data_IF_136051041723
#
_entry.id   IF_136051041723
#
_cell.length_a   1.000
_cell.length_b   1.000
_cell.length_c   1.000
_cell.angle_alpha   90.00
_cell.angle_beta   90.00
_cell.angle_gamma   90.00
#
_symmetry.space_group_name_H-M   'P 1'
#
loop_
_entity.id
_entity.type
_entity.pdbx_description
1 polymer ?
#
# COMPACT_ATOMS: atom_id res chain seq x y z
N UNK A 1 19.60 -11.54 -0.68
CA UNK A 1 18.07 -11.84 -1.28
C UNK A 1 17.73 -10.28 -1.45
N UNK A 2 18.85 -9.25 -1.48
CA UNK A 2 18.82 -8.00 -1.64
C UNK A 2 18.28 -7.37 -3.39
N UNK A 3 18.43 -8.33 -4.37
CA UNK A 3 18.58 -7.87 -5.40
C UNK A 3 16.67 -8.40 -6.03
N UNK A 4 15.96 -8.88 -5.77
CA UNK A 4 14.79 -8.95 -5.87
C UNK A 4 13.82 -7.88 -5.91
N UNK A 5 13.88 -7.05 -4.23
CA UNK A 5 13.42 -5.78 -4.48
C UNK A 5 13.99 -4.69 -5.58
N UNK A 6 15.38 -4.48 -5.84
CA UNK A 6 15.77 -3.70 -6.70
C UNK A 6 14.97 -4.36 -8.43
N UNK A 7 15.03 -5.22 -8.29
CA UNK A 7 14.71 -5.26 -9.87
C UNK A 7 12.86 -5.22 -9.82
N UNK A 8 12.14 -5.55 -8.58
CA UNK A 8 10.27 -4.75 -8.60
C UNK A 8 10.15 -3.63 -8.98
N UNK A 9 11.37 -2.31 -8.30
CA UNK A 9 11.58 -0.99 -8.27
C UNK A 9 11.54 -0.92 -10.21
N UNK A 10 12.48 -0.91 -10.33
CA UNK A 10 12.69 -1.06 -11.67
C UNK A 10 11.88 -1.47 -13.05
N UNK A 11 11.33 -3.08 -12.70
CA UNK A 11 10.12 -3.14 -13.23
C UNK A 11 9.14 -2.40 -13.34
N UNK A 12 7.99 -1.74 -11.91
CA UNK A 12 7.86 -0.30 -11.79
C UNK A 12 7.74 0.87 -12.59
N UNK A 13 8.99 1.15 -12.98
CA UNK A 13 9.63 2.39 -13.24
C UNK A 13 9.48 1.84 -15.13
N UNK A 14 9.61 0.59 -15.76
CA UNK A 14 10.05 0.32 -16.84
C UNK A 14 8.40 0.06 -17.32
N UNK A 15 7.16 -0.16 -16.29
CA UNK A 15 5.67 0.06 -16.73
C UNK A 15 5.23 0.93 -16.81
N UNK A 16 5.55 1.48 -15.70
CA UNK A 16 4.54 2.88 -15.27
C UNK A 16 5.21 4.15 -15.41
N UNK A 17 6.57 4.20 -15.54
CA UNK A 17 6.70 5.52 -15.92
C UNK A 17 7.65 5.79 -17.64
N UNK A 18 7.59 4.67 -17.84
CA UNK A 18 8.03 4.29 -19.33
C UNK A 18 9.46 4.76 -19.84
N UNK A 19 10.32 3.92 -18.62
CA UNK A 19 11.47 3.42 -18.47
C UNK A 19 12.19 2.44 -19.52
N UNK A 20 13.34 2.18 -20.28
CA UNK A 20 13.25 1.54 -21.13
C UNK A 20 13.53 0.02 -20.44
N UNK A 21 13.26 -1.16 -21.08
CA UNK A 21 13.41 -2.54 -20.40
C UNK A 21 15.04 -3.18 -20.62
N UNK A 22 15.56 -1.79 -20.83
CA UNK A 22 17.09 -2.28 -21.04
C UNK A 22 17.23 -2.03 -19.07
N UNK A 23 17.03 -1.12 -18.79
CA UNK A 23 17.16 -1.29 -17.37
C UNK A 23 17.30 -2.63 -16.45
N UNK A 24 15.97 -3.65 -17.04
CA UNK A 24 16.41 -4.57 -16.66
C UNK A 24 16.73 -5.81 -16.43
N UNK A 25 17.36 -5.50 -18.40
CA UNK A 25 18.69 -6.43 -18.67
C UNK A 25 20.21 -6.05 -18.04
N UNK A 26 20.07 -4.76 -17.68
CA UNK A 26 21.39 -4.54 -17.02
C UNK A 26 21.28 -4.75 -15.56
N UNK A 27 20.67 -5.10 -15.01
CA UNK A 27 20.02 -5.39 -13.68
C UNK A 27 20.59 -6.97 -13.83
N UNK A 28 20.12 -8.00 -15.41
CA UNK A 28 19.93 -9.47 -15.39
C UNK A 28 21.76 -9.91 -15.41
N UNK A 29 22.36 -8.67 -16.22
CA UNK A 29 23.92 -8.70 -16.64
C UNK A 29 24.63 -8.88 -15.07
N UNK A 30 24.36 -7.93 -14.10
CA UNK A 30 25.12 -7.69 -12.57
C UNK A 30 24.46 -9.06 -12.20
N UNK A 31 23.41 -9.21 -12.06
CA UNK A 31 23.47 -10.57 -11.28
C UNK A 31 24.35 -11.97 -11.44
N UNK A 32 24.44 -12.01 -13.31
CA UNK A 32 24.83 -12.71 -14.09
C UNK A 32 26.38 -12.76 -13.26
N UNK A 33 27.12 -11.42 -13.24
CA UNK A 33 28.40 -10.83 -13.30
C UNK A 33 28.47 -11.71 -11.56
N UNK A 34 27.64 -11.33 -10.85
CA UNK A 34 27.65 -11.87 -9.28
C UNK A 34 27.97 -13.00 -8.95
N UNK A 35 27.39 -14.16 -10.05
CA UNK A 35 27.02 -15.75 -10.17
C UNK A 35 25.73 -16.01 -9.62
N UNK A 36 24.87 -15.22 -9.80
CA UNK A 36 23.59 -15.61 -9.67
C UNK A 36 23.27 -16.13 -10.85
N UNK A 37 23.27 -17.61 -11.14
CA UNK A 37 22.61 -18.21 -12.44
C UNK A 37 21.42 -18.79 -12.01
N UNK A 38 20.40 -18.05 -12.64
CA UNK A 38 19.05 -18.53 -12.72
C UNK A 38 18.61 -18.74 -14.23
N UNK A 39 17.98 -19.82 -14.39
CA UNK A 39 17.08 -19.83 -16.18
C UNK A 39 16.63 -18.26 -16.21
N UNK A 40 15.73 -17.91 -15.25
CA UNK A 40 14.64 -16.40 -15.59
C UNK A 40 15.52 -14.99 -15.39
N UNK A 41 16.72 -15.32 -14.89
CA UNK A 41 17.42 -14.17 -15.07
C UNK A 41 18.36 -14.41 -16.57
N UNK A 42 19.02 -14.90 -16.89
CA UNK A 42 19.78 -15.56 -17.99
C UNK A 42 18.48 -14.84 -19.06
N UNK A 43 17.23 -15.72 -19.12
CA UNK A 43 16.35 -15.10 -20.12
C UNK A 43 15.70 -13.29 -20.20
N UNK A 44 16.04 -12.86 -19.04
CA UNK A 44 16.12 -11.68 -18.87
C UNK A 44 17.43 -10.93 -19.50
N UNK A 45 18.16 -11.34 -19.00
CA UNK A 45 19.64 -10.87 -19.81
C UNK A 45 20.06 -11.17 -21.47
N UNK A 46 18.78 -12.27 -21.69
CA UNK A 46 18.94 -12.04 -23.42
C UNK A 46 17.86 -11.49 -23.31
N UNK A 47 17.04 -10.95 -23.32
CA UNK A 47 15.75 -10.24 -23.89
C UNK A 47 15.82 -9.32 -24.69
N UNK A 48 15.35 -8.80 -25.91
CA UNK A 48 15.26 -8.59 -27.74
C UNK A 48 14.54 -7.47 -27.36
N UNK A 49 13.56 -7.40 -26.29
CA UNK A 49 12.12 -6.68 -26.55
C UNK A 49 11.53 -6.84 -25.06
N UNK A 50 10.48 -5.85 -25.69
CA UNK A 50 9.81 -5.38 -23.97
C UNK A 50 9.04 -6.33 -22.90
N UNK A 51 8.16 -7.15 -24.34
CA UNK A 51 7.57 -8.38 -23.30
C UNK A 51 8.04 -9.56 -23.34
N UNK A 52 9.32 -9.44 -23.55
CA UNK A 52 10.65 -11.06 -23.62
C UNK A 52 11.41 -10.65 -21.83
N UNK A 53 11.62 -9.37 -21.98
CA UNK A 53 12.31 -8.88 -20.31
C UNK A 53 11.02 -8.64 -19.39
N UNK A 54 9.77 -8.28 -19.68
CA UNK A 54 8.63 -8.55 -18.47
C UNK A 54 8.71 -9.80 -18.54
N UNK A 55 8.13 -10.58 -19.14
CA UNK A 55 8.00 -12.38 -19.05
C UNK A 55 8.95 -12.41 -17.80
N UNK A 56 10.17 -12.68 -18.61
CA UNK A 56 11.31 -12.93 -17.47
C UNK A 56 11.49 -12.31 -16.04
N UNK A 57 10.59 -11.23 -15.56
CA UNK A 57 10.66 -10.75 -14.29
C UNK A 57 9.56 -11.02 -13.58
N UNK A 58 8.77 -11.26 -14.63
CA UNK A 58 7.56 -12.10 -13.92
C UNK A 58 7.68 -13.61 -13.45
N UNK A 59 8.01 -14.33 -13.91
CA UNK A 59 8.82 -15.36 -13.56
C UNK A 59 10.01 -15.26 -12.24
N UNK A 60 10.68 -13.80 -12.30
CA UNK A 60 11.47 -13.86 -11.24
C UNK A 60 10.57 -13.27 -10.18
N UNK A 61 9.96 -12.38 -10.37
CA UNK A 61 9.39 -11.66 -8.64
C UNK A 61 8.09 -12.35 -8.73
N UNK A 62 7.58 -13.28 -9.17
CA UNK A 62 6.38 -14.37 -9.09
C UNK A 62 4.67 -12.47 -9.18
N UNK A 63 4.17 -13.91 -9.17
CA UNK A 63 2.80 -12.88 -10.15
C UNK A 63 2.10 -11.92 -8.61
N UNK A 64 2.42 -12.01 -7.83
CA UNK A 64 1.73 -11.77 -6.46
C UNK A 64 2.05 -10.24 -6.24
N UNK A 65 3.05 -9.13 -6.67
CA UNK A 65 3.62 -8.35 -6.14
C UNK A 65 3.99 -7.53 -6.94
N UNK A 66 3.62 -7.43 -8.68
CA UNK A 66 4.15 -7.06 -9.79
C UNK A 66 2.59 -6.13 -10.20
N UNK A 67 1.73 -6.35 -9.35
CA UNK A 67 0.40 -5.71 -9.97
C UNK A 67 -0.28 -4.28 -9.09
N UNK A 68 0.57 -4.03 -7.35
CA UNK A 68 0.20 -2.94 -6.87
C UNK A 68 1.50 -2.11 -6.73
N UNK A 69 1.11 -0.74 -6.92
CA UNK A 69 1.89 0.32 -6.38
C UNK A 69 2.27 0.10 -4.73
N UNK A 70 3.19 0.51 -3.56
CA UNK A 70 2.71 1.08 -2.63
C UNK A 70 2.39 1.83 -2.39
N UNK A 71 0.87 1.39 -2.57
CA UNK A 71 0.11 2.41 -1.82
C UNK A 71 -0.65 2.22 -0.53
N UNK A 72 -0.28 3.74 0.39
CA UNK A 72 -0.83 3.30 1.46
C UNK A 72 -2.33 3.31 1.37
N UNK A 73 -2.73 3.90 1.28
CA UNK A 73 -4.26 4.28 0.59
C UNK A 73 -4.89 3.44 -0.37
N UNK A 74 -5.84 2.89 -1.10
CA UNK A 74 -5.93 2.27 -2.02
C UNK A 74 -6.85 3.70 -2.80
N UNK A 75 -7.14 3.42 -4.68
CA UNK A 75 -7.51 4.28 -5.50
C UNK A 75 -8.65 4.94 -4.96
N UNK A 76 -9.44 6.02 -4.82
CA UNK A 76 -10.56 6.62 -4.72
C UNK A 76 -11.63 5.97 -5.84
N UNK A 77 -11.07 5.55 -6.96
CA UNK A 77 -11.71 4.80 -7.78
C UNK A 77 -12.90 3.76 -6.99
N UNK A 78 -11.92 3.07 -6.12
CA UNK A 78 -12.81 2.16 -5.34
C UNK A 78 -14.12 1.98 -4.55
N UNK A 79 -14.53 3.13 -4.26
CA UNK A 79 -15.21 3.50 -3.54
C UNK A 79 -16.11 3.27 -4.47
N UNK A 80 -16.42 3.92 -5.61
CA UNK A 80 -17.52 3.54 -6.38
C UNK A 80 -18.25 1.90 -6.93
N UNK A 81 -17.21 1.27 -5.95
CA UNK A 81 -17.35 -0.59 -6.02
C UNK A 81 -17.79 -0.72 -4.87
N UNK A 82 -17.96 -0.39 -3.87
CA UNK A 82 -18.09 -0.57 -2.11
C UNK A 82 -19.38 -1.34 -2.40
N UNK A 83 -19.74 -2.15 -1.84
CA UNK A 83 -21.08 -2.78 -0.99
C UNK A 83 -20.99 -3.30 0.17
N UNK A 84 -22.48 -3.36 0.97
CA UNK A 84 -22.80 -3.53 2.20
C UNK A 84 -22.08 -4.57 2.50
N UNK A 85 -21.58 -5.23 3.55
CA UNK A 85 -21.47 -6.35 4.06
C UNK A 85 -22.76 -6.68 5.66
N UNK A 86 -22.84 -5.34 5.91
CA UNK A 86 -23.91 -5.29 7.44
C UNK A 86 -24.25 -3.95 8.11
N UNK A 87 -24.69 -4.49 9.39
CA UNK A 87 -24.39 -3.52 10.41
C UNK A 87 -24.24 -3.93 11.55
N UNK A 88 -22.86 -3.28 12.02
CA UNK A 88 -22.34 -3.39 13.63
C UNK A 88 -22.06 -2.57 14.24
N UNK A 89 -22.33 -2.66 15.45
CA UNK A 89 -22.18 -1.84 16.88
C UNK A 89 -22.18 0.12 16.10
N UNK A 90 -23.86 -0.16 15.35
CA UNK A 90 -24.00 1.23 15.09
C UNK A 90 -23.17 1.86 13.84
N UNK A 91 -22.62 1.06 13.26
CA UNK A 91 -22.28 1.73 11.94
C UNK A 91 -22.54 0.47 10.71
N UNK A 92 -22.93 1.24 9.64
CA UNK A 92 -23.17 -0.20 8.48
C UNK A 92 -21.11 0.10 7.59
N UNK A 93 -21.28 -1.43 8.20
CA UNK A 93 -19.78 -1.97 6.93
C UNK A 93 -20.22 -2.03 5.63
N UNK A 94 -18.92 -1.69 4.56
CA UNK A 94 -19.22 -1.63 3.09
C UNK A 94 -17.50 -1.95 3.18
N UNK A 95 -17.65 -2.76 1.83
CA UNK A 95 -16.42 -3.49 1.63
C UNK A 95 -15.88 -2.80 0.03
N UNK A 96 -14.77 -2.24 0.33
CA UNK A 96 -14.16 -1.54 -1.24
C UNK A 96 -12.68 -2.55 -1.51
N UNK A 97 -12.97 -2.88 -2.46
CA UNK A 97 -11.55 -4.19 -2.43
C UNK A 97 -11.13 -5.08 -0.85
N UNK A 98 -9.62 -4.71 -0.44
CA UNK A 98 -9.61 -5.09 0.64
C UNK A 98 -9.73 -4.08 1.44
N UNK A 99 -10.51 -2.94 1.58
CA UNK A 99 -11.05 -1.98 2.75
C UNK A 99 -11.99 -1.80 3.34
N UNK A 100 -12.29 -2.37 4.25
CA UNK A 100 -13.53 -2.20 5.17
C UNK A 100 -13.35 -0.76 5.98
N UNK A 101 -15.10 -0.06 5.59
CA UNK A 101 -15.18 0.91 5.74
C UNK A 101 -16.85 0.95 6.83
N UNK A 102 -16.20 1.60 7.67
CA UNK A 102 -17.55 1.93 8.46
C UNK A 102 -18.07 3.23 9.00
N UNK A 103 -19.34 3.21 8.45
CA UNK A 103 -20.30 4.45 8.12
C UNK A 103 -20.75 4.41 9.21
N UNK A 104 -20.98 5.40 9.80
CA UNK A 104 -22.27 5.81 11.44
C UNK A 104 -23.46 5.21 10.82
N UNK A 105 -24.34 4.84 11.72
CA UNK A 105 -25.65 4.01 11.17
C UNK A 105 -26.57 4.41 12.67
N UNK A 106 -27.12 5.04 12.49
CA UNK A 106 -28.89 5.52 13.53
C UNK A 106 -29.92 4.01 13.56
N UNK A 107 -29.48 3.36 14.57
CA UNK A 107 -30.76 2.07 14.34
C UNK A 107 -31.90 2.15 13.89
N UNK A 108 -32.49 1.73 13.35
CA UNK A 108 -34.11 1.90 12.63
C UNK A 108 -34.11 2.88 11.44
N UNK A 109 -33.17 3.21 10.70
CA UNK A 109 -32.61 3.77 9.39
C UNK A 109 -32.40 2.73 8.43
N UNK A 110 -33.01 3.06 6.94
CA UNK A 110 -32.68 2.44 6.39
C UNK A 110 -31.14 2.37 5.95
N UNK A 111 -30.95 0.60 5.25
CA UNK A 111 -29.19 0.65 5.34
C UNK A 111 -29.08 0.76 3.69
N UNK A 112 -28.01 1.91 3.54
CA UNK A 112 -27.78 2.24 1.91
C UNK A 112 -27.02 1.53 1.13
N UNK A 113 -27.49 0.63 0.32
CA UNK A 113 -26.36 -0.29 -0.49
C UNK A 113 -24.85 0.17 -0.88
N UNK A 114 -25.08 1.81 -1.11
CA UNK A 114 -24.03 1.93 -1.37
C UNK A 114 -23.76 3.71 0.06
N UNK A 115 -22.33 3.77 -0.45
CA UNK A 115 -21.47 4.62 0.84
C UNK A 115 -22.43 6.40 0.43
N UNK A 116 -22.97 7.09 1.39
CA UNK A 116 -23.81 8.16 0.59
C UNK A 116 -22.62 9.10 0.90
N UNK A 117 -23.47 10.51 -0.30
CA UNK A 117 -22.83 11.09 -0.42
C UNK A 117 -21.51 12.39 0.23
N UNK A 118 -22.06 12.22 1.65
CA UNK A 118 -21.75 12.96 2.59
C UNK A 118 -20.54 11.75 3.42
N UNK A 119 -20.43 10.63 3.42
CA UNK A 119 -19.19 10.21 3.96
C UNK A 119 -18.27 10.30 3.11
N UNK A 120 -18.19 10.10 1.05
CA UNK A 120 -17.62 9.63 -0.02
C UNK A 120 -16.99 11.24 0.75
N UNK A 121 -17.72 12.10 0.57
CA UNK A 121 -16.55 13.71 0.71
C UNK A 121 -15.99 13.64 1.99
N UNK A 122 -15.82 13.07 3.22
CA UNK A 122 -14.80 12.75 4.42
C UNK A 122 -14.17 11.73 3.83
N UNK A 123 -14.27 10.63 3.09
CA UNK A 123 -13.62 9.78 2.65
C UNK A 123 -12.19 10.12 1.49
N UNK A 124 -12.70 11.67 0.64
CA UNK A 124 -11.82 12.26 -0.49
C UNK A 124 -11.12 12.96 0.44
N UNK A 125 -11.27 13.80 1.54
CA UNK A 125 -10.44 14.65 2.32
C UNK A 125 -9.03 13.56 3.10
N UNK A 126 -9.74 12.47 3.04
CA UNK A 126 -8.69 11.48 3.83
C UNK A 126 -7.77 10.88 2.61
N UNK A 127 -8.37 10.82 1.02
CA UNK A 127 -7.51 10.62 0.04
C UNK A 127 -6.42 11.35 -0.59
N UNK A 128 -7.20 12.83 -0.50
CA UNK A 128 -6.24 14.05 -0.79
C UNK A 128 -5.05 13.96 0.29
N UNK A 129 -5.03 13.87 1.78
CA UNK A 129 -4.40 13.52 2.62
C UNK A 129 -3.64 12.94 2.28
N UNK A 130 -3.45 11.61 1.74
CA UNK A 130 -2.44 10.87 1.55
C UNK A 130 -0.98 11.00 2.07
N UNK A 131 -0.61 12.28 1.47
CA UNK A 131 0.95 12.03 1.69
C UNK A 131 1.07 12.86 3.37
N UNK A 132 0.15 14.17 3.36
CA UNK A 132 0.55 14.23 5.23
C UNK A 132 0.38 13.21 6.10
N UNK A 133 -0.53 11.67 6.00
CA UNK A 133 -0.57 10.58 6.44
C UNK A 133 0.25 10.08 6.43
N UNK A 134 1.15 9.61 5.31
CA UNK A 134 2.44 8.84 5.14
C UNK A 134 3.70 9.30 5.91
N UNK A 135 3.69 10.94 5.77
CA UNK A 135 4.61 11.93 6.36
C UNK A 135 4.77 11.73 8.07
N UNK A 136 3.25 11.41 8.82
CA UNK A 136 3.20 11.70 9.47
C UNK A 136 3.88 10.26 10.52
N UNK A 137 3.13 9.11 9.76
CA UNK A 137 3.53 7.36 9.78
C UNK A 137 4.87 7.04 9.98
N UNK A 138 5.77 7.44 8.75
CA UNK A 138 7.13 7.79 8.74
C UNK A 138 7.71 8.14 9.89
N UNK A 139 7.12 9.68 10.54
CA UNK A 139 7.62 10.27 12.10
C UNK A 139 7.42 9.43 12.95
N UNK A 140 6.32 8.64 13.20
CA UNK A 140 6.18 8.04 13.74
C UNK A 140 6.87 6.64 13.95
N UNK A 141 7.27 6.13 12.55
CA UNK A 141 8.31 4.68 12.84
C UNK A 141 9.50 5.05 12.82
N UNK A 142 9.87 6.31 12.57
CA UNK A 142 11.34 6.86 12.92
C UNK A 142 11.88 7.40 14.91
N UNK A 143 10.10 7.31 15.22
CA UNK A 143 10.85 7.29 16.72
C UNK A 143 10.67 6.33 17.35
N UNK A 144 9.35 5.33 17.26
CA UNK A 144 9.51 3.83 17.86
C UNK A 144 9.96 2.61 17.00
N UNK A 145 10.95 2.56 15.58
CA UNK A 145 10.77 1.46 14.93
C UNK A 145 11.98 2.21 14.17
N UNK A 146 13.11 2.66 14.53
CA UNK A 146 13.98 3.69 13.90
C UNK A 146 14.99 2.53 12.93
N UNK A 147 15.35 1.08 13.43
CA UNK A 147 16.28 0.57 13.14
C UNK A 147 15.56 -0.30 11.27
N UNK A 148 14.08 -0.72 11.46
CA UNK A 148 13.17 -1.47 10.88
C UNK A 148 12.94 -0.36 9.86
N UNK A 149 12.78 0.90 10.25
CA UNK A 149 12.28 2.08 8.99
C UNK A 149 13.62 1.98 8.30
N UNK A 150 15.09 2.30 8.83
CA UNK A 150 16.05 2.51 8.13
C UNK A 150 16.44 1.22 7.18
N UNK A 151 16.54 0.24 7.62
CA UNK A 151 16.16 -1.10 6.70
C UNK A 151 15.38 -0.62 5.59
N UNK A 152 13.97 -0.42 5.61
CA UNK A 152 13.33 0.08 4.47
C UNK A 152 13.82 0.97 3.61
N UNK A 153 14.22 1.78 4.34
CA UNK A 153 14.68 3.13 3.37
C UNK A 153 16.06 2.92 2.77
N UNK A 154 17.30 2.29 3.36
CA UNK A 154 18.04 1.35 2.29
C UNK A 154 17.84 0.84 1.42
N UNK A 155 16.80 -0.03 1.52
CA UNK A 155 16.03 -0.54 0.25
C UNK A 155 15.09 0.50 -0.63
N UNK A 156 15.15 1.37 -0.76
CA UNK A 156 14.13 2.62 -1.03
C UNK A 156 12.54 1.84 -1.35
N UNK A 157 12.25 1.48 -0.13
CA UNK A 157 10.75 0.47 -0.07
C UNK A 157 9.99 1.04 1.27
N UNK A 158 10.53 1.72 1.88
CA UNK A 158 9.73 2.36 2.78
C UNK A 158 7.64 2.47 2.72
N UNK A 159 7.60 3.19 1.63
CA UNK A 159 5.95 3.35 1.33
C UNK A 159 5.32 1.66 0.75
N UNK A 160 6.32 0.74 1.01
CA UNK A 160 5.52 -0.79 0.82
C UNK A 160 4.85 -1.11 2.16
N UNK A 161 5.91 -0.58 3.35
CA UNK A 161 5.36 -0.95 4.89
C UNK A 161 4.26 -1.33 5.37
N UNK A 162 3.68 -0.30 4.81
CA UNK A 162 2.03 -0.01 5.63
C UNK A 162 0.68 -0.28 4.71
N UNK A 163 -0.27 -0.81 4.88
CA UNK A 163 -1.69 -0.56 3.89
C UNK A 163 -2.46 -0.29 5.05
N UNK A 164 -3.56 0.61 4.19
CA UNK A 164 -4.49 0.86 5.17
C UNK A 164 -5.61 -0.18 4.92
N UNK A 165 -6.00 -0.87 6.13
CA UNK A 165 -7.12 -1.78 5.67
C UNK A 165 -8.42 -1.44 6.35
N UNK A 166 -8.75 -0.47 6.98
CA UNK A 166 -9.94 -0.32 7.79
C UNK A 166 -10.02 1.16 7.52
N UNK A 167 -11.11 1.89 7.58
CA UNK A 167 -11.77 3.45 7.45
C UNK A 167 -13.05 3.61 8.71
N UNK A 168 -12.60 3.96 9.60
CA UNK A 168 -13.79 4.34 10.61
C UNK A 168 -14.47 5.84 10.72
N UNK A 169 -15.65 6.04 10.30
CA UNK A 169 -16.11 7.47 10.00
C UNK A 169 -16.90 7.68 11.37
N UNK A 170 -16.91 8.70 11.89
CA UNK A 170 -17.70 9.61 13.13
C UNK A 170 -19.07 10.20 12.31
N UNK A 171 -20.18 10.43 13.32
CA UNK A 171 -21.31 11.08 12.89
C UNK A 171 -20.89 12.56 12.80
N UNK A 172 -20.24 12.77 13.25
CA UNK A 172 -19.66 14.74 13.49
C UNK A 172 -18.85 14.96 12.35
N UNK A 173 -18.01 14.09 11.50
CA UNK A 173 -17.22 14.13 10.77
C UNK A 173 -15.84 14.56 10.96
N UNK A 174 -15.48 14.73 11.86
CA UNK A 174 -14.54 15.60 12.65
C UNK A 174 -13.73 13.99 13.75
N UNK A 175 -13.75 13.06 13.35
CA UNK A 175 -12.67 12.05 13.86
C UNK A 175 -13.00 11.11 12.91
N UNK A 176 -11.67 10.58 12.49
CA UNK A 176 -11.41 9.48 11.90
C UNK A 176 -10.49 8.62 12.09
N UNK A 177 -10.73 7.11 12.39
CA UNK A 177 -9.75 6.38 12.54
C UNK A 177 -9.14 5.64 11.36
N UNK A 178 -8.07 5.49 10.88
CA UNK A 178 -7.63 4.48 10.32
C UNK A 178 -6.87 2.96 10.51
N UNK A 179 -7.12 1.94 10.31
CA UNK A 179 -6.63 1.08 11.00
C UNK A 179 -5.60 0.73 9.60
N UNK A 180 -4.20 0.35 9.88
CA UNK A 180 -3.14 -0.46 9.46
C UNK A 180 -2.61 -1.58 9.57
N UNK A 181 -2.18 -1.90 8.79
CA UNK A 181 -1.25 -3.31 8.50
C UNK A 181 0.02 -3.31 8.02
N UNK A 182 0.95 -4.22 8.81
CA UNK A 182 2.02 -4.73 7.46
C UNK A 182 1.23 -4.68 5.99
N UNK A 183 1.71 -4.32 4.94
CA UNK A 183 1.82 -4.46 3.44
C UNK A 183 1.54 -6.45 3.74
N UNK A 184 0.39 -6.90 3.33
CA UNK A 184 0.12 -8.11 3.27
C UNK A 184 0.53 -8.81 1.92
N UNK A 185 0.97 -7.69 0.90
CA UNK A 185 1.38 -8.45 -0.74
C UNK A 185 2.88 -8.10 -0.17
N UNK A 186 3.53 -7.32 0.59
CA UNK A 186 4.88 -7.61 0.60
C UNK A 186 5.43 -8.54 1.47
N UNK A 187 6.18 -9.67 1.15
CA UNK A 187 6.85 -10.25 2.16
C UNK A 187 8.23 -9.65 2.35
N UNK A 188 8.45 -9.01 3.43
CA UNK A 188 9.31 -8.76 3.94
C UNK A 188 10.32 -10.20 4.05
N UNK A 189 10.17 -10.88 4.68
CA UNK A 189 11.73 -11.90 4.52
C UNK A 189 12.19 -12.22 3.27
N UNK A 190 11.33 -12.24 2.03
CA UNK A 190 11.53 -12.70 0.68
C UNK A 190 12.72 -11.45 0.18
N UNK A 191 12.63 -10.26 0.84
CA UNK A 191 13.22 -9.49 0.32
C UNK A 191 14.61 -8.69 1.11
N UNK A 192 14.72 -9.96 2.54
CA UNK A 192 15.66 -9.66 3.20
C UNK A 192 15.70 -8.71 4.61
N UNK A 193 14.38 -7.53 4.56
CA UNK A 193 14.12 -7.21 5.44
C UNK A 193 13.36 -7.66 7.08
N UNK A 194 13.51 -6.99 7.80
CA UNK A 194 12.61 -7.17 8.85
C UNK A 194 11.30 -7.40 9.20
N UNK A 195 10.65 -8.05 9.81
CA UNK A 195 9.23 -7.71 10.25
C UNK A 195 8.73 -6.57 11.24
N UNK A 196 8.17 -6.15 10.74
CA UNK A 196 7.59 -5.01 11.54
C UNK A 196 6.63 -5.50 13.05
N UNK A 197 7.41 -5.20 14.32
CA UNK A 197 6.70 -5.53 15.15
C UNK A 197 5.25 -6.09 16.02
N UNK A 198 4.85 -4.92 14.94
CA UNK A 198 3.10 -4.62 15.67
C UNK A 198 2.37 -5.39 14.49
N UNK A 199 1.47 -5.50 14.45
CA UNK A 199 0.49 -6.21 13.21
C UNK A 199 -0.64 -5.15 12.94
N UNK A 200 -0.93 -4.19 14.23
CA UNK A 200 -1.89 -3.58 13.65
C UNK A 200 -0.99 -2.39 13.91
N UNK A 201 -1.79 -0.97 13.48
CA UNK A 201 -1.53 0.36 13.86
C UNK A 201 -2.98 0.81 13.34
N UNK A 202 -3.01 1.76 14.26
CA UNK A 202 -4.32 3.12 14.63
C UNK A 202 -4.05 4.56 14.54
N UNK A 203 -4.69 5.35 13.55
CA UNK A 203 -3.95 6.57 13.08
C UNK A 203 -5.31 7.18 13.43
N UNK A 204 -5.92 8.35 14.25
CA UNK A 204 -6.71 9.01 14.51
C UNK A 204 -6.11 10.23 13.58
N UNK A 205 -7.58 10.81 12.85
CA UNK A 205 -7.16 11.99 12.38
C UNK A 205 -8.21 12.71 12.74
N UNK A 206 -8.12 14.13 12.61
CA UNK A 206 -9.09 15.27 12.90
C UNK A 206 -8.98 15.72 11.83
N UNK A 207 -10.49 16.23 11.38
CA UNK A 207 -11.26 16.71 10.46
C UNK A 207 -11.54 18.60 11.11
N UNK A 208 -10.62 19.62 10.07
CA UNK A 208 -11.16 20.56 10.70
C UNK A 208 -10.95 21.33 9.12
N UNK A 209 -11.83 22.17 8.77
CA UNK A 209 -12.69 23.15 7.67
C UNK A 209 -11.88 22.54 6.36
N UNK A 210 -12.05 21.06 6.15
CA UNK A 210 -11.56 20.32 4.99
C UNK A 210 -10.34 20.05 4.83
N UNK A 211 -9.17 20.22 6.04
CA UNK A 211 -8.01 19.97 6.51
C UNK A 211 -8.08 18.63 7.63
N UNK A 212 -6.98 17.71 7.04
CA UNK A 212 -6.62 16.83 7.76
C UNK A 212 -5.65 16.49 8.67
N UNK A 213 -5.96 16.62 10.23
CA UNK A 213 -4.56 16.48 11.05
C UNK A 213 -4.38 15.20 11.46
N UNK A 214 -2.93 13.92 11.53
CA UNK A 214 -2.87 13.17 12.64
C UNK A 214 -3.15 14.31 13.94
N UNK A 215 -4.05 13.19 14.94
CA UNK A 215 -4.03 13.79 16.10
C UNK A 215 -2.97 12.80 16.95
N UNK A 216 -3.08 11.32 16.71
CA UNK A 216 -2.69 10.46 17.15
C UNK A 216 -1.71 9.06 16.18
N UNK A 217 -0.89 8.54 16.93
CA UNK A 217 -0.64 7.31 15.90
C UNK A 217 0.01 6.44 16.92
N UNK A 218 -0.74 5.12 17.44
CA UNK A 218 -0.56 3.87 18.22
C UNK A 218 -0.99 2.35 17.88
N UNK A 219 -0.32 1.54 18.66
CA UNK A 219 -0.74 0.32 18.38
C UNK A 219 -1.94 -0.40 18.89
#
# INVERSE_FOLDING_TARGET
MRNKLKLHQLYSQVIREGLPFSYLVEWADQQLMMGNINDAIIRLSLADSREQAISAVVALLGTSILLNEPILLPEISILSQAYVLGVHEQCIEYQADRVLIWCPYAQGQPVPEKIKPEWIRQLQAIFAATDVIKQGLFQYCTQDFPDILEAYREAECEDYAWQVVGIRLDESGQQIVLTLMPNLDFAAEEYGLPDWPVDTLYIDLQCESDKIKISRIYD
#
